data_IF_424136306605
#
_entry.id   IF_424136306605
#
_cell.length_a   1.000
_cell.length_b   1.000
_cell.length_c   1.000
_cell.angle_alpha   90.00
_cell.angle_beta   90.00
_cell.angle_gamma   90.00
#
_symmetry.space_group_name_H-M   'P 1'
#
loop_
_entity.id
_entity.type
_entity.pdbx_description
1 polymer ?
#
# COMPACT_ATOMS: atom_id res chain seq x y z
N UNK A 1 20.45 -62.32 19.85
CA UNK A 1 20.90 -60.91 19.12
C UNK A 1 19.70 -60.61 18.26
N UNK A 2 19.27 -61.32 17.40
CA UNK A 2 17.90 -61.25 16.40
C UNK A 2 16.66 -60.17 17.11
N UNK A 3 16.28 -60.53 18.27
CA UNK A 3 15.14 -59.43 18.45
C UNK A 3 15.76 -57.91 18.61
N UNK A 4 16.35 -57.58 18.52
CA UNK A 4 17.29 -56.32 19.12
C UNK A 4 17.05 -55.58 17.32
N UNK A 5 16.99 -56.14 16.75
CA UNK A 5 16.97 -56.02 15.21
C UNK A 5 16.02 -55.74 14.07
N UNK A 6 14.81 -56.61 14.97
CA UNK A 6 13.64 -56.45 14.47
C UNK A 6 12.90 -55.25 14.86
N UNK A 7 13.28 -55.24 16.09
CA UNK A 7 12.64 -53.64 16.66
C UNK A 7 13.27 -52.91 16.22
N UNK A 8 14.67 -51.92 16.12
CA UNK A 8 14.43 -51.63 15.26
C UNK A 8 14.47 -51.19 13.62
N UNK A 9 14.19 -52.31 12.81
CA UNK A 9 13.69 -52.28 11.67
C UNK A 9 11.73 -51.47 11.99
N UNK A 10 11.18 -52.34 12.76
CA UNK A 10 10.09 -51.82 13.05
C UNK A 10 9.78 -50.10 13.03
N UNK A 11 10.80 -49.65 14.33
CA UNK A 11 10.51 -48.55 14.57
C UNK A 11 10.98 -47.32 13.26
N UNK A 12 12.08 -47.95 12.75
CA UNK A 12 12.05 -47.17 11.24
C UNK A 12 10.66 -46.77 10.07
N UNK A 13 10.18 -47.77 10.16
CA UNK A 13 9.26 -48.17 9.37
C UNK A 13 7.65 -47.46 9.76
N UNK A 14 7.43 -47.26 11.30
CA UNK A 14 6.71 -45.58 11.94
C UNK A 14 7.16 -45.07 11.73
N UNK A 15 8.61 -44.68 11.66
CA UNK A 15 9.05 -43.13 11.28
C UNK A 15 9.05 -42.62 10.37
N UNK A 16 9.03 -43.31 8.86
CA UNK A 16 8.88 -43.19 7.67
C UNK A 16 7.19 -43.47 7.91
N UNK A 17 6.21 -43.79 7.96
CA UNK A 17 5.17 -43.96 7.81
C UNK A 17 4.32 -42.14 8.60
N UNK A 18 4.87 -42.31 9.53
CA UNK A 18 4.99 -40.53 10.19
C UNK A 18 5.43 -39.75 9.36
N UNK A 19 6.69 -39.72 8.73
CA UNK A 19 6.77 -38.72 8.12
C UNK A 19 6.45 -38.47 5.97
N UNK A 20 5.65 -39.60 6.04
CA UNK A 20 5.02 -39.48 4.67
C UNK A 20 3.52 -39.21 5.19
N UNK A 21 2.57 -39.25 6.54
CA UNK A 21 1.87 -38.78 6.95
C UNK A 21 1.38 -36.81 7.14
N UNK A 22 2.92 -36.92 7.82
CA UNK A 22 3.08 -35.14 7.86
C UNK A 22 3.60 -34.76 6.44
N UNK A 23 4.29 -35.30 5.40
CA UNK A 23 4.44 -34.42 4.47
C UNK A 23 2.74 -34.60 3.13
N UNK A 24 1.83 -35.82 3.68
CA UNK A 24 0.57 -35.74 2.85
C UNK A 24 -0.34 -34.30 3.65
N UNK A 25 -0.14 -34.33 4.91
CA UNK A 25 -0.64 -33.39 5.40
C UNK A 25 -0.26 -31.78 5.01
N UNK A 26 1.02 -31.90 4.98
CA UNK A 26 1.35 -30.78 4.44
C UNK A 26 0.97 -29.71 2.77
N UNK A 27 0.78 -31.29 2.26
CA UNK A 27 0.15 -31.53 1.04
C UNK A 27 -0.85 -30.78 1.22
N UNK A 28 -1.98 -31.47 2.00
CA UNK A 28 -3.52 -30.92 1.93
C UNK A 28 -3.64 -29.85 2.49
N UNK A 29 -3.15 -29.68 3.85
CA UNK A 29 -3.04 -28.09 3.91
C UNK A 29 -1.92 -27.49 2.90
N UNK A 30 -1.37 -27.51 2.15
CA UNK A 30 -0.44 -26.58 1.05
C UNK A 30 -1.64 -26.54 -0.29
N UNK A 31 -2.82 -26.83 -0.35
CA UNK A 31 -3.24 -27.02 -1.92
C UNK A 31 -3.92 -25.67 -2.20
N UNK A 32 -3.92 -24.51 -1.37
CA UNK A 32 -4.57 -23.67 -1.48
C UNK A 32 -3.15 -22.31 -1.90
N UNK A 33 -2.04 -23.02 -1.45
CA UNK A 33 -0.63 -22.25 -1.84
C UNK A 33 -0.13 -22.70 -3.16
N UNK A 34 -0.95 -23.85 -4.08
CA UNK A 34 -0.63 -24.16 -5.32
C UNK A 34 -2.00 -23.70 -6.53
N UNK A 35 -2.94 -23.82 -5.69
CA UNK A 35 -4.12 -23.81 -6.34
C UNK A 35 -4.96 -22.56 -6.22
N UNK A 36 -5.72 -22.16 -7.53
CA UNK A 36 -6.44 -21.29 -6.92
C UNK A 36 -7.86 -21.30 -7.29
N UNK A 37 -7.84 -22.45 -8.21
CA UNK A 37 -9.38 -23.02 -8.51
C UNK A 37 -9.58 -24.13 -9.09
N UNK A 38 -10.59 -24.97 -9.27
CA UNK A 38 -10.42 -26.40 -10.14
C UNK A 38 -12.16 -25.86 -11.68
N UNK A 39 -11.63 -26.34 -12.38
CA UNK A 39 -12.66 -26.07 -13.58
C UNK A 39 -12.85 -27.44 -14.14
N UNK A 40 -14.18 -27.92 -13.82
CA UNK A 40 -14.20 -29.35 -14.91
C UNK A 40 -12.82 -30.39 -14.66
N UNK A 41 -12.44 -30.15 -13.02
CA UNK A 41 -11.61 -31.07 -12.93
C UNK A 41 -9.80 -30.60 -13.86
N UNK A 42 -9.88 -29.82 -14.45
CA UNK A 42 -8.54 -28.95 -14.13
C UNK A 42 -8.27 -28.05 -13.45
N UNK A 43 -7.40 -28.19 -12.54
CA UNK A 43 -6.70 -27.41 -11.63
C UNK A 43 -5.96 -26.04 -12.12
N UNK A 44 -6.55 -24.72 -11.74
CA UNK A 44 -5.67 -23.51 -12.16
C UNK A 44 -5.07 -23.42 -10.84
N UNK A 45 -3.56 -23.53 -11.69
CA UNK A 45 -2.48 -22.92 -10.72
C UNK A 45 -2.19 -21.10 -9.83
N UNK A 46 -2.15 -21.40 -8.46
CA UNK A 46 -2.14 -20.05 -8.42
C UNK A 46 -0.88 -18.76 -9.06
N UNK A 47 0.09 -19.64 -9.23
CA UNK A 47 1.59 -18.87 -10.21
C UNK A 47 0.88 -18.53 -11.35
N UNK A 48 -0.18 -19.22 -11.83
CA UNK A 48 -0.64 -18.48 -13.19
C UNK A 48 -1.42 -16.83 -13.09
N UNK A 49 -1.84 -17.30 -11.96
CA UNK A 49 -2.55 -16.07 -11.49
C UNK A 49 -1.89 -14.93 -11.65
N UNK A 50 -1.01 -15.04 -10.09
CA UNK A 50 0.65 -14.38 -9.75
C UNK A 50 1.09 -13.57 -11.14
N UNK A 51 1.71 -14.48 -12.18
CA UNK A 51 1.88 -14.19 -13.21
C UNK A 51 1.28 -13.45 -14.35
N UNK A 52 -0.40 -13.69 -14.57
CA UNK A 52 -1.12 -12.24 -14.83
C UNK A 52 -1.53 -10.79 -14.74
N UNK A 53 -1.55 -11.16 -13.00
CA UNK A 53 -1.80 -9.88 -12.34
C UNK A 53 -0.32 -9.27 -12.02
N UNK A 54 0.74 -9.90 -12.30
CA UNK A 54 2.31 -9.11 -12.27
C UNK A 54 2.50 -8.02 -13.97
N UNK A 55 1.75 -8.86 -14.98
CA UNK A 55 1.71 -8.74 -16.17
C UNK A 55 0.66 -7.31 -16.43
N UNK A 56 -0.43 -7.38 -15.79
CA UNK A 56 -1.40 -6.26 -15.77
C UNK A 56 -1.07 -5.14 -15.12
N UNK A 57 -0.55 -4.84 -13.97
CA UNK A 57 -0.25 -4.61 -12.85
C UNK A 57 1.19 -4.44 -11.77
N UNK A 58 1.74 -5.15 -12.02
CA UNK A 58 2.83 -5.67 -11.28
C UNK A 58 4.41 -4.47 -11.59
N UNK A 59 4.24 -3.61 -12.70
CA UNK A 59 5.19 -2.41 -12.39
C UNK A 59 4.74 -1.25 -11.78
N UNK A 60 3.44 -0.96 -12.15
CA UNK A 60 3.33 0.06 -11.11
C UNK A 60 2.71 0.04 -9.84
N UNK A 61 2.70 -1.55 -9.23
CA UNK A 61 2.56 -1.76 -8.04
C UNK A 61 3.66 -1.91 -7.30
N UNK A 62 4.63 -2.45 -7.81
CA UNK A 62 6.37 -2.59 -7.64
C UNK A 62 6.79 -0.88 -7.69
N UNK A 63 6.91 -0.08 -8.35
CA UNK A 63 6.60 1.27 -8.04
C UNK A 63 6.20 2.13 -7.31
N UNK A 64 4.93 2.00 -6.83
CA UNK A 64 4.24 2.36 -5.41
C UNK A 64 5.04 2.12 -4.20
N UNK A 65 5.45 0.60 -4.40
CA UNK A 65 5.94 -0.14 -2.66
C UNK A 65 7.73 0.58 -2.96
N UNK A 66 7.91 1.14 -4.29
CA UNK A 66 9.52 1.63 -4.00
C UNK A 66 9.06 2.95 -3.40
N UNK A 67 8.52 3.65 -3.80
CA UNK A 67 8.09 5.00 -3.56
C UNK A 67 7.69 5.03 -2.04
N UNK A 68 6.83 4.02 -1.61
CA UNK A 68 6.81 4.05 0.21
C UNK A 68 7.61 3.48 0.74
N UNK A 69 8.87 2.88 0.34
CA UNK A 69 9.88 2.12 0.81
C UNK A 69 10.79 3.65 1.03
N UNK A 70 10.97 4.54 0.10
CA UNK A 70 12.15 5.42 -0.03
C UNK A 70 11.31 6.97 0.99
N UNK A 71 10.29 7.08 0.93
CA UNK A 71 9.22 7.77 1.97
C UNK A 71 9.83 7.61 3.45
N UNK A 72 9.85 6.10 3.96
CA UNK A 72 9.91 5.55 5.08
C UNK A 72 11.26 5.65 5.89
N UNK A 73 12.43 5.19 4.42
CA UNK A 73 13.71 5.30 4.54
C UNK A 73 13.84 7.07 4.70
N UNK A 74 13.63 7.59 4.39
CA UNK A 74 13.74 9.38 4.09
C UNK A 74 13.20 9.29 5.78
N UNK A 75 12.12 9.14 6.27
CA UNK A 75 11.51 10.05 7.34
C UNK A 75 12.39 9.44 8.56
N UNK A 76 12.68 8.06 8.61
CA UNK A 76 13.65 7.38 9.57
C UNK A 76 14.75 8.50 9.79
N UNK A 77 15.75 8.38 8.12
CA UNK A 77 16.50 9.57 8.18
C UNK A 77 16.56 11.15 8.99
N UNK A 78 15.41 11.27 8.45
CA UNK A 78 15.20 13.23 9.29
C UNK A 78 14.63 12.66 10.78
N UNK A 79 14.76 11.75 11.36
CA UNK A 79 14.11 11.26 12.95
C UNK A 79 12.35 11.67 12.93
N UNK A 80 11.81 11.76 11.37
CA UNK A 80 10.29 12.26 11.58
C UNK A 80 9.78 10.56 11.73
N UNK A 81 8.57 10.92 12.71
CA UNK A 81 7.34 9.68 13.30
C UNK A 81 5.84 10.22 12.81
N UNK A 82 5.14 9.10 13.09
CA UNK A 82 3.98 9.52 12.90
C UNK A 82 3.27 8.65 14.02
N UNK A 83 2.43 8.69 15.21
CA UNK A 83 2.25 8.86 15.58
C UNK A 83 0.51 7.96 15.83
N UNK A 84 0.31 6.70 16.74
CA UNK A 84 -0.82 6.11 16.45
C UNK A 84 -2.34 7.20 16.25
N UNK A 85 -1.87 8.05 17.61
CA UNK A 85 -3.13 9.41 17.91
C UNK A 85 -3.28 10.25 16.41
N UNK A 86 -1.85 10.28 15.63
CA UNK A 86 -2.18 11.24 14.54
C UNK A 86 -3.11 10.33 13.32
N UNK A 87 -2.76 9.09 13.08
CA UNK A 87 -3.28 8.12 12.81
C UNK A 87 -4.63 8.09 12.72
N UNK A 88 -5.55 7.77 14.26
CA UNK A 88 -6.65 7.83 14.43
C UNK A 88 -7.31 8.93 14.37
N UNK A 89 -6.71 9.57 14.47
CA UNK A 89 -7.19 10.99 14.24
C UNK A 89 -7.57 11.82 12.77
N UNK A 90 -6.62 11.10 11.70
CA UNK A 90 -7.02 11.23 10.58
C UNK A 90 -8.25 10.33 10.06
N UNK A 91 -7.81 9.35 10.40
CA UNK A 91 -8.94 7.83 10.55
C UNK A 91 -10.63 8.37 10.67
N UNK A 92 -10.72 9.34 12.12
CA UNK A 92 -11.83 9.45 12.51
C UNK A 92 -12.75 10.89 11.59
N UNK A 93 -11.61 11.52 10.98
CA UNK A 93 -12.14 12.82 9.84
C UNK A 93 -12.49 11.78 8.70
N UNK A 94 -11.94 11.11 8.04
CA UNK A 94 -12.37 10.49 7.18
C UNK A 94 -13.46 9.43 7.40
N UNK A 95 -13.95 8.82 8.59
CA UNK A 95 -14.86 8.23 8.79
C UNK A 95 -16.34 9.32 8.98
N UNK A 96 -15.52 10.45 9.46
CA UNK A 96 -17.03 11.83 9.15
C UNK A 96 -17.35 12.18 8.28
N UNK A 97 -16.12 12.18 7.17
CA UNK A 97 -16.70 12.72 5.82
C UNK A 97 -17.00 11.82 5.31
N UNK A 98 -17.11 10.36 5.30
CA UNK A 98 -17.76 9.28 4.79
C UNK A 98 -19.52 8.91 5.07
N UNK A 99 -19.51 9.10 6.88
CA UNK A 99 -20.81 9.24 7.21
C UNK A 99 -21.45 10.10 7.09
N UNK A 100 -21.15 11.33 6.62
CA UNK A 100 -21.82 12.67 6.34
C UNK A 100 -22.52 12.68 4.93
N UNK A 101 -22.48 11.77 4.29
CA UNK A 101 -22.20 11.04 2.82
C UNK A 101 -22.96 10.42 2.82
N UNK A 102 -23.58 9.58 4.00
CA UNK A 102 -24.90 8.46 4.04
C UNK A 102 -23.96 6.80 3.93
N UNK A 103 -22.39 6.65 3.91
CA UNK A 103 -22.04 6.26 3.74
C UNK A 103 -21.15 5.27 5.05
N UNK A 104 -20.39 4.04 5.08
CA UNK A 104 -19.75 3.88 6.80
C UNK A 104 -18.25 3.20 5.70
N UNK A 105 -17.25 3.41 6.52
CA UNK A 105 -15.90 3.44 6.31
C UNK A 105 -15.99 1.81 5.79
N UNK A 106 -16.06 0.99 6.51
CA UNK A 106 -15.84 -0.13 6.83
C UNK A 106 -16.75 -0.92 5.08
N UNK A 107 -18.15 -0.47 4.76
CA UNK A 107 -18.98 -1.28 3.81
C UNK A 107 -17.72 -0.54 2.77
N UNK A 108 -16.96 0.58 2.51
CA UNK A 108 -16.11 1.35 1.04
C UNK A 108 -14.70 0.30 1.12
N UNK A 109 -14.19 0.51 2.50
CA UNK A 109 -12.86 -1.25 2.89
C UNK A 109 -13.52 -1.81 2.15
N UNK A 110 -14.24 -2.95 2.42
CA UNK A 110 -14.49 -4.30 1.91
C UNK A 110 -15.11 -3.85 0.52
N UNK A 111 -15.68 -3.21 -0.31
CA UNK A 111 -15.46 -3.07 -1.37
C UNK A 111 -14.20 -2.84 -2.22
N UNK A 112 -13.47 -2.07 -1.89
CA UNK A 112 -12.12 -2.22 -2.39
C UNK A 112 -11.14 -3.80 -2.20
N UNK A 113 -11.56 -4.49 -1.20
CA UNK A 113 -10.76 -5.48 -0.69
C UNK A 113 -9.71 -4.83 0.41
N UNK A 114 -10.03 -4.03 0.83
CA UNK A 114 -8.88 -3.29 2.24
C UNK A 114 -9.36 -3.59 3.62
N UNK A 115 -8.46 -3.30 4.54
CA UNK A 115 -8.71 -3.45 5.96
C UNK A 115 -8.83 -2.34 6.33
N UNK A 116 -9.08 -2.06 7.93
CA UNK A 116 -8.59 -0.65 8.50
C UNK A 116 -7.08 -0.52 8.34
N UNK A 117 -5.78 -1.95 8.37
CA UNK A 117 -4.88 -1.52 8.91
C UNK A 117 -4.40 -1.16 7.79
N UNK A 118 -4.40 -1.95 6.32
CA UNK A 118 -4.11 -1.00 5.22
C UNK A 118 -4.49 0.10 4.85
N UNK A 119 -5.62 1.17 5.13
CA UNK A 119 -5.83 2.29 5.13
C UNK A 119 -4.98 3.31 6.36
N UNK A 120 -4.66 2.48 7.22
CA UNK A 120 -4.05 3.42 8.18
C UNK A 120 -2.61 3.51 7.94
N UNK A 121 -2.19 2.19 7.44
CA UNK A 121 -0.29 2.29 6.75
C UNK A 121 -0.34 3.56 5.78
N UNK A 122 -1.65 3.45 4.77
CA UNK A 122 -1.95 4.65 3.92
C UNK A 122 -1.63 5.99 4.58
N UNK A 123 -2.55 6.36 5.45
CA UNK A 123 -2.73 7.81 5.95
C UNK A 123 -1.20 7.66 6.34
N UNK A 124 -0.79 6.83 7.15
CA UNK A 124 0.89 7.07 8.04
C UNK A 124 1.83 7.30 6.54
N UNK A 125 1.66 6.64 5.67
CA UNK A 125 2.64 7.30 4.57
C UNK A 125 2.34 8.79 4.14
N UNK A 126 0.77 9.13 3.90
CA UNK A 126 0.70 10.43 3.68
C UNK A 126 0.67 11.82 5.02
N UNK A 127 0.99 10.75 6.13
CA UNK A 127 1.16 11.74 7.21
C UNK A 127 2.81 12.29 7.37
N UNK A 128 3.60 11.26 6.65
CA UNK A 128 5.22 11.10 6.83
C UNK A 128 5.18 12.08 5.83
N UNK A 129 4.97 11.82 4.58
CA UNK A 129 5.19 13.35 3.44
C UNK A 129 4.50 14.51 3.63
N UNK A 130 3.58 14.65 4.05
CA UNK A 130 3.23 16.00 4.88
C UNK A 130 4.12 16.71 5.68
N UNK A 131 4.58 16.18 6.84
CA UNK A 131 5.39 16.25 7.91
C UNK A 131 6.72 16.74 7.21
N UNK A 132 7.15 15.67 6.43
CA UNK A 132 8.75 16.31 5.60
C UNK A 132 8.84 17.31 4.64
N UNK A 133 7.60 17.63 3.51
CA UNK A 133 7.14 18.39 2.75
C UNK A 133 6.41 19.91 3.19
N UNK A 134 5.90 19.95 4.13
CA UNK A 134 5.05 20.75 4.91
C UNK A 134 5.99 21.50 6.16
N UNK A 135 6.54 22.88 5.49
CA UNK A 135 6.73 24.06 6.63
C UNK A 135 6.86 25.14 6.03
N UNK A 136 7.31 25.13 4.58
CA UNK A 136 7.54 26.87 3.85
C UNK A 136 6.74 26.65 2.67
N UNK A 137 5.65 26.55 2.47
CA UNK A 137 4.66 27.01 1.16
C UNK A 137 4.23 28.05 1.27
N UNK A 138 5.31 29.37 0.61
CA UNK A 138 4.76 30.87 0.54
C UNK A 138 3.70 30.63 -0.95
N UNK A 139 2.47 31.64 -0.64
CA UNK A 139 1.67 32.24 -1.61
C UNK A 139 2.13 33.80 -1.14
N UNK A 140 2.06 34.38 -2.42
CA UNK A 140 2.43 35.56 -3.14
C UNK A 140 1.13 36.25 -3.19
N UNK A 141 0.82 37.61 -3.44
CA UNK A 141 -0.76 38.36 -3.73
C UNK A 141 -0.56 38.05 -5.06
N UNK A 142 0.43 37.95 -5.97
CA UNK A 142 0.73 38.34 -7.46
C UNK A 142 -0.11 36.92 -8.06
N UNK A 143 0.80 35.83 -7.44
CA UNK A 143 -0.23 34.62 -7.85
C UNK A 143 -1.79 33.92 -7.45
N UNK A 144 -2.45 34.80 -5.79
CA UNK A 144 -3.58 34.84 -5.69
C UNK A 144 -4.21 36.01 -7.00
N UNK A 145 -3.99 37.09 -7.18
CA UNK A 145 -4.48 37.75 -8.49
C UNK A 145 -4.34 37.27 -9.56
N UNK A 146 -3.30 36.64 -10.24
CA UNK A 146 -3.18 35.69 -11.53
C UNK A 146 -4.04 34.23 -11.36
N UNK A 147 -4.16 33.73 -10.57
CA UNK A 147 -5.20 32.71 -10.08
C UNK A 147 -6.98 33.21 -10.24
N UNK A 148 -6.97 34.32 -9.73
CA UNK A 148 -8.46 34.48 -9.49
C UNK A 148 -8.60 35.10 -11.30
N UNK A 149 -7.59 35.69 -11.94
CA UNK A 149 -7.82 36.14 -13.19
C UNK A 149 -8.00 35.14 -14.10
N UNK A 150 -7.50 33.90 -14.03
CA UNK A 150 -7.68 32.74 -14.96
C UNK A 150 -8.93 32.34 -15.16
N UNK A 151 -9.21 32.47 -13.63
CA UNK A 151 -10.98 32.05 -13.17
C UNK A 151 -12.20 32.43 -13.36
N UNK A 152 -11.59 33.84 -13.71
CA UNK A 152 -13.02 34.59 -14.41
C UNK A 152 -13.57 33.88 -15.92
N UNK A 153 -12.82 33.84 -16.65
CA UNK A 153 -13.48 32.83 -17.93
C UNK A 153 -14.21 31.69 -17.44
N UNK A 154 -13.80 31.57 -16.61
CA UNK A 154 -15.16 29.84 -16.37
C UNK A 154 -16.38 30.29 -15.32
N UNK A 155 -17.24 29.80 -15.89
CA UNK A 155 -18.74 30.18 -15.41
C UNK A 155 -19.20 29.68 -14.14
N UNK A 156 -17.58 29.95 -13.18
CA UNK A 156 -18.30 29.42 -11.60
C UNK A 156 -18.00 30.17 -10.73
N UNK A 157 -18.51 30.46 -9.76
CA UNK A 157 -18.83 31.73 -8.62
C UNK A 157 -17.28 32.12 -8.45
N UNK A 158 -17.20 33.39 -8.44
CA UNK A 158 -16.55 34.35 -8.02
C UNK A 158 -15.88 33.42 -6.29
N UNK A 159 -14.50 32.81 -6.78
CA UNK A 159 -13.15 32.51 -5.76
C UNK A 159 -13.71 33.93 -4.95
N UNK A 160 -13.57 33.37 -3.19
CA UNK A 160 -12.60 34.73 -2.66
C UNK A 160 -10.72 34.72 -2.62
N UNK A 161 -10.23 35.81 -2.30
CA UNK A 161 -8.94 35.36 -2.00
C UNK A 161 -8.44 34.51 -1.31
N UNK A 162 -9.01 34.29 -0.19
CA UNK A 162 -8.65 33.49 0.93
C UNK A 162 -8.95 31.61 0.14
N UNK A 163 -10.14 31.19 -0.41
CA UNK A 163 -10.14 30.64 -1.13
C UNK A 163 -9.02 30.45 -2.23
N UNK A 164 -8.87 30.83 -2.77
CA UNK A 164 -7.91 31.23 -4.05
C UNK A 164 -6.53 30.94 -3.08
N UNK A 165 -6.07 31.87 -2.15
CA UNK A 165 -4.88 31.57 -1.71
C UNK A 165 -4.92 30.02 -1.03
N UNK A 166 -6.06 29.18 -0.38
CA UNK A 166 -6.16 27.57 -0.14
C UNK A 166 -5.90 26.90 -1.43
N UNK A 167 -6.45 27.38 -2.52
CA UNK A 167 -6.27 26.57 -3.55
C UNK A 167 -4.62 26.43 -3.90
N UNK A 168 -4.34 27.62 -4.25
CA UNK A 168 -2.88 27.61 -4.52
C UNK A 168 -1.73 26.80 -3.68
N UNK A 169 -2.07 27.11 -2.37
CA UNK A 169 -1.10 26.39 -1.18
C UNK A 169 -1.27 25.17 -1.45
N UNK A 170 -2.84 24.27 -2.11
CA UNK A 170 -3.20 23.27 -2.07
C UNK A 170 -2.05 22.37 -3.13
N UNK A 171 -2.22 23.39 -4.57
CA UNK A 171 -1.48 23.25 -5.47
C UNK A 171 0.05 22.73 -5.46
N UNK A 172 0.94 24.16 -4.96
CA UNK A 172 1.77 24.05 -4.55
C UNK A 172 2.30 23.13 -3.64
N UNK A 173 1.10 22.70 -2.16
CA UNK A 173 1.67 21.42 -1.79
C UNK A 173 1.87 20.33 -2.86
N UNK A 174 0.68 19.93 -3.21
CA UNK A 174 0.83 18.24 -4.44
C UNK A 174 2.25 18.40 -5.10
N UNK A 175 2.13 19.40 -5.79
CA UNK A 175 4.07 20.19 -6.58
C UNK A 175 5.34 19.55 -5.56
N UNK A 176 5.14 19.80 -4.75
CA UNK A 176 6.26 20.06 -3.61
C UNK A 176 6.44 18.53 -3.70
N UNK A 177 5.06 17.83 -3.21
CA UNK A 177 4.94 16.16 -3.21
C UNK A 177 5.50 15.44 -3.93
N UNK A 178 5.30 15.79 -5.29
CA UNK A 178 5.49 15.05 -6.59
C UNK A 178 7.02 15.38 -6.78
N UNK A 179 7.85 16.42 -6.37
CA UNK A 179 9.28 16.88 -6.51
C UNK A 179 9.72 16.19 -5.70
N UNK A 180 9.30 16.05 -4.39
CA UNK A 180 9.87 15.32 -3.40
C UNK A 180 10.29 14.36 -3.61
N UNK A 181 9.20 13.45 -4.13
CA UNK A 181 9.33 11.64 -4.44
C UNK A 181 9.99 11.49 -5.71
N UNK A 182 10.04 12.22 -6.59
CA UNK A 182 11.03 12.06 -7.48
C UNK A 182 12.68 12.19 -7.59
N UNK A 183 12.76 13.23 -6.82
CA UNK A 183 14.06 13.38 -5.88
C UNK A 183 14.23 12.39 -4.85
N UNK A 184 13.22 11.54 -4.47
CA UNK A 184 13.88 10.31 -3.37
C UNK A 184 14.50 9.29 -4.65
N UNK A 185 13.13 9.02 -4.91
CA UNK A 185 13.66 7.96 -6.51
C UNK A 185 15.22 8.23 -7.33
N UNK A 186 15.29 9.72 -7.86
CA UNK A 186 16.11 9.97 -8.57
C UNK A 186 17.78 9.63 -7.67
N UNK A 187 17.88 9.45 -5.91
CA UNK A 187 18.79 9.60 -5.39
C UNK A 187 19.45 8.26 -5.00
N UNK A 188 17.68 7.75 -4.95
CA UNK A 188 18.03 6.56 -4.43
C UNK A 188 19.19 5.20 -6.36
N UNK A 189 19.41 4.37 -4.78
CA UNK A 189 20.24 3.00 -5.68
C UNK A 189 19.04 2.05 -5.66
N UNK A 190 18.20 1.85 -6.65
CA UNK A 190 17.22 1.01 -7.13
C UNK A 190 18.20 -0.56 -8.20
N UNK A 191 17.57 -1.42 -7.47
CA UNK A 191 18.29 -2.86 -7.99
C UNK A 191 17.39 -3.62 -8.27
N UNK A 192 16.68 -3.80 -9.54
CA UNK A 192 15.15 -4.38 -9.95
C UNK A 192 16.13 -6.03 -10.39
N UNK A 193 15.50 -7.12 -9.67
CA UNK A 193 15.71 -8.39 -9.76
C UNK A 193 14.09 -9.19 -10.73
N UNK A 194 13.78 -8.57 -11.31
CA UNK A 194 12.22 -8.72 -11.77
C UNK A 194 12.02 -7.60 -12.47
N UNK A 195 11.87 -8.20 -14.05
CA UNK A 195 11.59 -7.31 -14.88
C UNK A 195 9.84 -7.37 -15.38
N UNK A 196 8.91 -6.81 -15.04
CA UNK A 196 7.07 -6.76 -15.15
C UNK A 196 6.89 -6.19 -16.48
#
# INVERSE_FOLDING_TARGET
MAKMAKKQKTVKIFLYAFIILIAAGLIFLGRKLFFAASVNGQLISRLSVIRELEKQGGKNILDTIIIKTLINQEAKKRNISVSEKEVDAELAKIEKNISSQGATLDALLEQQGMTKNDLADEIKVQLLVTKMTGSNVLVTNKEIDDYLASQKDQSTPELTRDQAKAAIKQQKLQEKVQTFVADLKAKAKINYFVEY
#
